data_IF_321246616744
#
_entry.id   IF_321246616744
#
_cell.length_a   1.000
_cell.length_b   1.000
_cell.length_c   1.000
_cell.angle_alpha   90.00
_cell.angle_beta   90.00
_cell.angle_gamma   90.00
#
_symmetry.space_group_name_H-M   'P 1'
#
loop_
_entity.id
_entity.type
_entity.pdbx_description
1 polymer ?
#
# COMPACT_ATOMS: atom_id res chain seq x y z
N UNK A 1 13.74 7.27 -8.13
CA UNK A 1 12.60 6.95 -7.40
C UNK A 1 13.59 6.52 -6.52
N UNK A 2 12.90 6.96 -5.37
CA UNK A 2 13.84 6.51 -3.79
C UNK A 2 12.30 5.77 -2.56
N UNK A 3 11.43 5.74 -3.18
CA UNK A 3 9.96 5.34 -2.40
C UNK A 3 9.40 4.77 -3.34
N UNK A 4 8.94 3.66 -2.38
CA UNK A 4 7.36 3.00 -3.52
C UNK A 4 7.56 1.61 -2.30
N UNK A 5 6.06 0.97 -2.64
CA UNK A 5 5.91 -0.43 -2.44
C UNK A 5 6.74 -1.83 -3.30
N UNK A 6 6.90 -2.76 -2.13
CA UNK A 6 7.77 -3.42 -2.81
C UNK A 6 6.95 -4.86 -2.84
N UNK A 7 6.74 -5.01 -4.02
CA UNK A 7 6.42 -6.49 -4.74
C UNK A 7 7.11 -7.96 -4.99
N UNK A 8 6.82 -8.80 -4.63
CA UNK A 8 8.03 -10.09 -5.42
C UNK A 8 7.10 -10.27 -6.41
N UNK A 9 7.81 -11.47 -6.97
CA UNK A 9 6.99 -12.47 -7.98
C UNK A 9 7.70 -13.98 -7.68
N UNK A 10 7.04 -14.85 -8.15
CA UNK A 10 7.37 -16.29 -7.72
C UNK A 10 8.00 -16.56 -8.95
N UNK A 11 7.84 -16.09 -10.24
CA UNK A 11 8.68 -15.92 -11.13
C UNK A 11 9.75 -14.82 -11.60
N UNK A 12 10.87 -15.81 -12.39
CA UNK A 12 11.79 -14.63 -12.26
C UNK A 12 11.03 -13.42 -13.62
N UNK A 13 11.43 -11.86 -12.96
CA UNK A 13 10.95 -11.48 -14.21
C UNK A 13 12.50 -11.22 -14.75
N UNK A 14 12.18 -10.89 -15.98
CA UNK A 14 12.74 -10.74 -17.10
C UNK A 14 13.02 -9.45 -17.61
N UNK A 15 14.10 -8.85 -17.16
CA UNK A 15 14.16 -7.30 -17.49
C UNK A 15 14.59 -6.81 -18.99
N UNK A 16 15.01 -7.62 -19.44
CA UNK A 16 15.39 -7.69 -20.95
C UNK A 16 14.20 -7.89 -22.12
N UNK A 17 13.37 -8.50 -21.60
CA UNK A 17 11.81 -9.08 -22.29
C UNK A 17 11.08 -7.70 -22.02
N UNK A 18 11.15 -6.77 -20.99
CA UNK A 18 10.27 -5.91 -21.39
C UNK A 18 10.51 -4.46 -22.59
N UNK A 19 10.39 -5.06 -23.35
CA UNK A 19 10.90 -4.23 -24.77
C UNK A 19 9.86 -2.89 -24.84
N UNK A 20 8.76 -2.77 -24.74
CA UNK A 20 7.43 -1.88 -25.01
C UNK A 20 6.76 -1.43 -24.25
N UNK A 21 6.12 0.19 -24.42
CA UNK A 21 5.25 0.72 -23.48
C UNK A 21 4.13 0.07 -24.11
N UNK A 22 3.02 -0.26 -23.49
CA UNK A 22 1.74 -0.99 -23.35
C UNK A 22 0.49 -0.16 -23.31
N UNK A 23 -0.70 -0.10 -23.73
CA UNK A 23 -1.65 0.81 -23.10
C UNK A 23 -3.03 -0.41 -23.68
N UNK A 24 -4.31 -0.16 -22.62
CA UNK A 24 -5.69 -0.68 -22.96
C UNK A 24 -6.48 0.38 -23.37
N UNK A 25 -7.10 0.32 -24.52
CA UNK A 25 -7.79 1.73 -24.57
C UNK A 25 -9.53 0.56 -24.41
N UNK A 26 -10.30 1.90 -23.91
CA UNK A 26 -11.89 2.07 -23.85
C UNK A 26 -12.68 1.72 -25.31
N UNK A 27 -13.96 1.69 -25.64
CA UNK A 27 -14.06 1.28 -26.81
C UNK A 27 -14.04 2.29 -27.57
N UNK A 28 -14.30 3.67 -26.72
CA UNK A 28 -14.54 5.21 -27.39
C UNK A 28 -12.59 5.48 -27.73
N UNK A 29 -11.94 4.76 -28.11
CA UNK A 29 -10.67 4.78 -28.39
C UNK A 29 -8.95 5.37 -27.24
N UNK A 30 -10.07 6.03 -26.10
CA UNK A 30 -9.22 6.57 -24.90
C UNK A 30 -8.40 5.62 -24.23
N UNK A 31 -7.13 5.58 -23.74
CA UNK A 31 -6.79 4.73 -23.15
C UNK A 31 -7.10 4.84 -22.04
N UNK A 32 -7.43 3.61 -21.40
CA UNK A 32 -8.02 3.03 -19.73
C UNK A 32 -6.48 3.29 -18.97
N UNK A 33 -5.92 2.42 -19.05
CA UNK A 33 -4.38 2.36 -18.85
C UNK A 33 -3.39 2.71 -20.27
N UNK A 34 -2.15 3.17 -19.47
CA UNK A 34 -1.19 2.84 -20.27
C UNK A 34 0.32 3.01 -18.89
N UNK A 35 1.20 2.05 -19.85
CA UNK A 35 2.32 2.00 -18.94
C UNK A 35 3.58 1.75 -19.75
N UNK A 36 4.79 2.57 -19.28
CA UNK A 36 5.67 3.65 -20.44
C UNK A 36 6.84 3.07 -19.75
N UNK A 37 7.40 2.31 -20.57
CA UNK A 37 8.98 2.02 -20.29
C UNK A 37 9.86 3.16 -20.26
N UNK A 38 10.69 3.64 -19.42
CA UNK A 38 11.29 5.28 -19.90
C UNK A 38 12.96 4.61 -19.92
N UNK A 39 14.11 4.19 -18.81
CA UNK A 39 15.07 3.70 -18.48
C UNK A 39 15.49 2.64 -18.31
N UNK A 40 16.36 1.85 -19.06
CA UNK A 40 16.65 0.76 -18.52
C UNK A 40 18.27 1.26 -17.74
N UNK A 41 18.63 0.41 -16.94
CA UNK A 41 19.89 0.33 -16.12
C UNK A 41 20.27 -0.76 -15.49
N UNK A 42 22.14 -0.92 -15.12
CA UNK A 42 21.99 -1.99 -14.17
C UNK A 42 22.69 -0.60 -13.24
N UNK A 43 22.70 -1.35 -11.97
CA UNK A 43 22.99 -1.02 -10.95
C UNK A 43 25.08 -1.26 -10.90
N UNK A 44 25.27 -0.80 -9.70
CA UNK A 44 27.18 -1.31 -9.11
C UNK A 44 26.90 -2.65 -8.83
N UNK A 45 26.16 -3.52 -8.13
CA UNK A 45 25.96 -4.70 -8.02
C UNK A 45 26.10 -5.51 -8.98
N UNK A 46 25.58 -4.73 -10.46
CA UNK A 46 24.90 -5.91 -11.37
C UNK A 46 23.74 -6.33 -11.50
N UNK A 47 23.06 -5.58 -10.74
CA UNK A 47 21.35 -5.86 -11.10
C UNK A 47 20.96 -4.96 -12.07
N UNK A 48 20.17 -5.90 -12.99
CA UNK A 48 19.62 -4.97 -14.15
C UNK A 48 18.11 -4.81 -13.74
N UNK A 49 17.62 -3.23 -14.27
CA UNK A 49 16.42 -2.95 -13.62
C UNK A 49 15.48 -2.01 -15.05
N UNK A 50 14.72 -1.86 -14.82
CA UNK A 50 13.72 -1.01 -16.08
C UNK A 50 13.11 0.09 -14.96
N UNK A 51 12.88 1.14 -15.32
CA UNK A 51 12.00 2.18 -14.87
C UNK A 51 11.01 2.44 -15.74
N UNK A 52 9.95 2.94 -15.04
CA UNK A 52 8.79 3.43 -16.21
C UNK A 52 7.80 4.05 -15.50
N UNK A 53 6.18 4.81 -16.26
CA UNK A 53 5.37 4.93 -15.55
C UNK A 53 4.31 4.56 -15.92
N UNK A 54 3.28 4.75 -15.09
CA UNK A 54 1.92 4.15 -15.64
C UNK A 54 1.02 5.50 -15.42
N UNK A 55 0.03 5.56 -16.23
CA UNK A 55 -1.75 6.24 -15.99
C UNK A 55 -2.34 5.26 -15.80
N UNK A 56 -3.48 5.49 -15.17
CA UNK A 56 -5.03 5.27 -14.98
C UNK A 56 -5.68 5.62 -15.00
N UNK A 57 -7.12 5.72 -16.22
CA UNK A 57 -7.91 7.09 -15.90
C UNK A 57 -9.53 6.33 -15.25
N UNK A 58 -9.82 6.95 -14.41
CA UNK A 58 -10.75 6.59 -13.82
C UNK A 58 -11.84 7.73 -13.67
N UNK A 59 -12.95 7.01 -14.23
CA UNK A 59 -14.61 8.13 -13.95
C UNK A 59 -14.86 8.14 -12.23
N UNK A 60 -15.25 9.24 -12.36
CA UNK A 60 -15.56 9.55 -11.28
C UNK A 60 -17.31 10.87 -11.46
N UNK A 61 -17.78 10.33 -10.72
CA UNK A 61 -18.99 10.99 -10.04
C UNK A 61 -18.79 11.98 -9.38
N UNK A 62 -19.71 13.51 -9.83
CA UNK A 62 -19.93 14.56 -8.96
C UNK A 62 -21.09 14.74 -8.94
N UNK A 63 -21.35 15.33 -7.89
CA UNK A 63 -22.81 16.50 -7.49
C UNK A 63 -22.35 17.44 -7.92
N UNK A 64 -23.04 17.94 -8.72
CA UNK A 64 -22.67 19.55 -9.55
C UNK A 64 -24.08 20.01 -9.24
N UNK A 65 -24.15 21.40 -8.03
CA UNK A 65 -25.20 22.15 -8.09
C UNK A 65 -24.67 23.26 -8.02
N UNK A 66 -25.71 23.87 -9.82
CA UNK A 66 -25.38 25.18 -9.93
C UNK A 66 -26.59 26.03 -9.59
N UNK A 67 -26.21 27.11 -9.00
CA UNK A 67 -27.29 28.24 -8.52
C UNK A 67 -27.62 29.14 -9.64
N UNK A 68 -28.67 29.72 -9.71
CA UNK A 68 -29.22 30.46 -10.83
C UNK A 68 -29.92 31.56 -10.01
N UNK A 69 -29.55 33.25 -9.83
CA UNK A 69 -30.56 34.09 -9.92
C UNK A 69 -31.45 34.43 -10.85
N UNK A 70 -32.62 34.72 -10.67
CA UNK A 70 -33.56 35.55 -11.60
C UNK A 70 -34.09 36.32 -10.77
N UNK A 71 -34.83 37.27 -11.77
CA UNK A 71 -35.82 38.55 -11.41
C UNK A 71 -36.98 37.70 -10.83
N UNK A 72 -37.51 36.08 -10.56
CA UNK A 72 -38.32 35.73 -9.61
C UNK A 72 -37.92 34.36 -9.02
N UNK A 73 -36.84 35.01 -8.30
CA UNK A 73 -36.01 33.89 -7.35
C UNK A 73 -34.98 33.37 -7.58
N UNK A 74 -34.31 32.97 -6.47
CA UNK A 74 -32.78 32.06 -6.46
C UNK A 74 -33.71 30.44 -7.04
N UNK A 75 -32.93 29.05 -7.98
CA UNK A 75 -33.23 28.46 -7.91
C UNK A 75 -32.01 27.37 -8.17
N UNK A 76 -31.65 26.46 -7.50
CA UNK A 76 -30.72 25.39 -7.03
C UNK A 76 -31.16 24.20 -8.10
N UNK A 77 -30.19 23.74 -9.22
CA UNK A 77 -30.23 22.68 -9.83
C UNK A 77 -28.85 21.95 -9.70
N UNK A 78 -29.55 20.40 -9.32
CA UNK A 78 -28.57 19.39 -8.88
C UNK A 78 -28.76 18.45 -9.70
N UNK A 79 -27.63 18.35 -10.31
CA UNK A 79 -27.04 17.04 -10.99
C UNK A 79 -25.65 16.63 -10.86
N UNK A 80 -26.06 15.21 -11.67
CA UNK A 80 -24.98 13.84 -11.41
C UNK A 80 -23.84 14.17 -12.87
N UNK A 81 -23.01 14.53 -12.40
CA UNK A 81 -21.70 15.20 -13.79
C UNK A 81 -21.00 13.99 -13.37
N UNK A 82 -20.77 13.11 -14.79
CA UNK A 82 -19.52 12.23 -15.41
C UNK A 82 -18.56 13.01 -15.22
N UNK A 83 -17.25 12.69 -14.84
CA UNK A 83 -15.57 13.35 -14.89
C UNK A 83 -14.79 12.39 -15.12
N UNK A 84 -13.58 12.68 -15.85
CA UNK A 84 -12.66 11.68 -15.82
C UNK A 84 -11.24 12.06 -15.32
N UNK A 85 -10.76 11.27 -14.56
CA UNK A 85 -9.46 12.02 -14.17
C UNK A 85 -8.39 10.71 -14.26
N UNK A 86 -7.24 11.47 -14.43
CA UNK A 86 -5.99 10.81 -14.87
C UNK A 86 -4.95 10.50 -13.35
N UNK A 87 -4.73 9.09 -13.12
CA UNK A 87 -3.84 8.88 -12.21
C UNK A 87 -2.48 8.79 -12.43
N UNK A 88 -1.20 8.90 -12.16
CA UNK A 88 -0.12 8.87 -12.51
C UNK A 88 1.04 8.31 -11.65
N UNK A 89 1.81 6.96 -11.99
CA UNK A 89 2.27 6.55 -11.02
C UNK A 89 3.64 6.15 -12.14
N UNK A 90 4.73 5.96 -10.56
CA UNK A 90 5.88 5.22 -11.39
C UNK A 90 6.47 3.81 -10.31
N UNK A 91 7.21 3.26 -11.39
CA UNK A 91 7.40 1.65 -11.44
C UNK A 91 8.56 1.30 -11.44
N UNK A 92 9.26 0.35 -11.11
CA UNK A 92 10.61 -0.17 -11.32
C UNK A 92 11.00 -1.81 -11.07
N UNK A 93 10.91 -1.94 -11.92
CA UNK A 93 11.38 -3.43 -11.67
C UNK A 93 12.64 -4.42 -12.22
N UNK A 94 12.86 -5.51 -11.18
CA UNK A 94 14.44 -5.46 -11.05
C UNK A 94 14.29 -6.94 -11.61
N UNK A 95 15.55 -7.34 -12.14
CA UNK A 95 15.86 -9.01 -12.59
C UNK A 95 15.76 -9.78 -11.68
N UNK A 96 15.18 -10.85 -12.23
CA UNK A 96 15.20 -11.79 -11.43
C UNK A 96 14.56 -11.87 -9.68
N UNK A 97 13.38 -11.18 -9.66
CA UNK A 97 13.03 -11.05 -8.42
C UNK A 97 11.92 -9.89 -8.43
N UNK A 98 11.98 -8.82 -8.22
CA UNK A 98 10.87 -7.74 -7.53
C UNK A 98 10.69 -6.51 -8.02
N UNK A 99 9.79 -5.81 -7.75
CA UNK A 99 9.50 -4.76 -8.34
C UNK A 99 8.86 -3.65 -7.00
N UNK A 100 9.49 -2.51 -7.86
CA UNK A 100 8.70 -0.97 -7.02
C UNK A 100 7.60 -0.60 -7.35
N UNK A 101 6.31 0.22 -6.52
CA UNK A 101 5.34 0.83 -7.66
C UNK A 101 5.18 1.74 -6.66
N UNK A 102 4.69 2.75 -7.16
CA UNK A 102 4.17 4.13 -6.01
C UNK A 102 3.07 4.01 -5.68
N UNK A 103 1.97 2.64 -6.39
CA UNK A 103 0.81 2.53 -5.76
C UNK A 103 0.74 1.21 -6.06
N UNK A 104 -0.74 0.27 -5.46
CA UNK A 104 -1.37 -0.69 -5.83
C UNK A 104 -1.90 -0.84 -7.26
N UNK A 105 -2.79 0.03 -7.66
CA UNK A 105 -2.95 0.13 -9.17
C UNK A 105 -2.09 0.01 -10.03
N UNK A 106 -1.20 0.36 -10.09
CA UNK A 106 0.57 0.51 -10.61
C UNK A 106 0.88 -1.06 -10.73
N UNK A 107 0.72 -1.46 -9.60
CA UNK A 107 1.13 -3.10 -9.52
C UNK A 107 0.14 -3.66 -10.47
N UNK A 108 -1.02 -3.30 -10.41
CA UNK A 108 -2.30 -4.23 -11.36
C UNK A 108 -1.89 -3.86 -12.56
N UNK A 109 -1.30 -2.67 -12.92
CA UNK A 109 -1.44 -2.33 -14.15
C UNK A 109 0.00 -3.30 -14.53
N UNK A 110 0.84 -3.20 -13.86
CA UNK A 110 2.12 -3.89 -13.95
C UNK A 110 2.19 -5.65 -14.56
N UNK A 111 1.01 -6.29 -13.62
CA UNK A 111 0.49 -7.52 -13.56
C UNK A 111 0.13 -7.75 -15.08
N UNK A 112 -0.59 -7.14 -15.73
CA UNK A 112 -1.52 -7.14 -16.74
C UNK A 112 -0.51 -7.31 -17.97
N UNK A 113 0.55 -6.74 -17.80
CA UNK A 113 1.79 -6.45 -18.92
C UNK A 113 3.04 -7.36 -18.73
N UNK A 114 3.73 -7.20 -17.38
CA UNK A 114 4.65 -6.92 -17.84
C UNK A 114 5.08 -8.54 -16.81
N UNK A 115 4.58 -8.64 -15.46
CA UNK A 115 5.04 -10.17 -14.90
C UNK A 115 3.55 -9.95 -14.52
N UNK A 116 2.53 -10.80 -14.22
CA UNK A 116 1.01 -11.33 -13.80
C UNK A 116 1.44 -11.83 -12.53
N UNK A 117 2.39 -12.11 -11.96
CA UNK A 117 2.60 -12.94 -10.61
C UNK A 117 3.42 -12.16 -9.69
N UNK A 118 3.18 -10.80 -9.83
CA UNK A 118 3.13 -9.47 -8.58
C UNK A 118 2.45 -9.44 -7.51
N UNK A 119 3.11 -10.04 -6.33
CA UNK A 119 2.45 -10.47 -5.10
C UNK A 119 2.36 -9.53 -3.84
N UNK A 120 1.37 -8.51 -2.95
CA UNK A 120 1.48 -8.07 -2.16
C UNK A 120 2.82 -8.67 -1.16
N UNK A 121 3.24 -7.85 -0.61
CA UNK A 121 4.79 -8.45 0.74
C UNK A 121 4.28 -8.13 2.10
N UNK A 122 4.55 -8.78 2.78
CA UNK A 122 5.31 -7.76 4.53
C UNK A 122 6.71 -7.69 4.84
N UNK A 123 6.81 -6.98 5.64
CA UNK A 123 8.26 -6.71 5.68
C UNK A 123 8.56 -7.51 7.03
N UNK A 124 9.64 -7.99 7.39
CA UNK A 124 10.18 -8.16 8.57
C UNK A 124 10.97 -7.40 9.02
N UNK A 125 10.46 -6.24 9.87
CA UNK A 125 11.05 -4.69 10.76
C UNK A 125 12.18 -5.19 11.79
N UNK A 126 11.93 -6.55 12.55
CA UNK A 126 12.79 -6.57 13.58
C UNK A 126 13.92 -7.47 12.41
N UNK A 127 13.86 -8.19 12.15
CA UNK A 127 15.17 -9.14 11.00
C UNK A 127 15.83 -7.57 10.62
N UNK A 128 15.21 -6.67 9.29
CA UNK A 128 15.61 -5.55 9.23
C UNK A 128 16.45 -4.94 10.39
N UNK A 129 15.77 -4.55 11.21
CA UNK A 129 16.69 -3.25 12.42
C UNK A 129 17.70 -4.69 12.64
N UNK A 130 17.60 -5.75 13.25
CA UNK A 130 18.82 -6.31 13.38
C UNK A 130 19.99 -6.94 13.09
N UNK A 131 19.70 -6.58 11.23
CA UNK A 131 20.58 -6.98 10.17
C UNK A 131 21.23 -5.27 9.89
N UNK A 132 20.89 -4.30 10.73
CA UNK A 132 21.92 -3.25 10.33
C UNK A 132 22.74 -2.81 11.11
N UNK A 133 23.78 -2.16 10.34
CA UNK A 133 25.15 -1.82 11.22
C UNK A 133 24.89 -0.24 11.77
N UNK A 134 25.11 -0.66 13.53
CA UNK A 134 24.75 0.88 14.19
C UNK A 134 23.40 1.83 13.63
N UNK A 135 22.22 1.34 13.49
CA UNK A 135 21.05 1.95 13.48
C UNK A 135 20.73 3.14 14.93
N UNK A 136 20.71 4.06 13.91
CA UNK A 136 20.10 4.99 14.92
C UNK A 136 18.33 5.30 14.67
N UNK A 137 17.34 4.49 15.43
CA UNK A 137 16.27 4.38 15.30
C UNK A 137 15.43 5.87 15.74
N UNK A 138 15.02 6.54 14.72
CA UNK A 138 14.51 7.60 15.03
C UNK A 138 12.87 7.85 14.67
N UNK A 139 12.16 6.28 14.44
CA UNK A 139 10.44 5.92 14.69
C UNK A 139 10.23 4.97 15.09
N UNK A 140 9.68 4.72 15.60
CA UNK A 140 9.06 3.01 16.18
C UNK A 140 7.39 3.27 15.59
N UNK A 141 6.95 2.32 14.91
CA UNK A 141 4.99 2.71 14.72
C UNK A 141 5.24 0.64 15.28
N UNK A 142 3.79 0.50 16.27
CA UNK A 142 3.80 -0.61 16.35
C UNK A 142 2.06 -1.23 16.15
N UNK A 143 2.00 -2.01 16.06
CA UNK A 143 0.55 -2.78 15.82
C UNK A 143 0.00 -3.61 17.52
N UNK A 144 -0.75 -2.80 17.95
CA UNK A 144 -1.14 -3.06 19.01
C UNK A 144 -1.65 -4.72 19.38
N UNK A 145 -1.64 -5.26 20.31
CA UNK A 145 -2.44 -6.19 20.95
C UNK A 145 -3.42 -5.31 21.32
N UNK A 146 -4.84 -5.19 21.33
CA UNK A 146 -5.87 -4.37 22.08
C UNK A 146 -5.65 -4.52 23.09
N UNK A 147 -5.38 -3.01 23.71
CA UNK A 147 -5.40 -2.71 25.06
C UNK A 147 -6.77 -2.09 25.85
N UNK A 148 -7.37 -2.83 26.69
CA UNK A 148 -8.43 -2.60 27.47
C UNK A 148 -9.61 -1.74 27.17
N UNK A 149 -8.32 -0.18 27.19
CA UNK A 149 -8.71 1.08 27.00
C UNK A 149 -8.52 1.64 25.36
N UNK A 150 -8.83 0.75 24.27
CA UNK A 150 -8.59 0.78 23.10
C UNK A 150 -7.43 1.45 21.99
N UNK A 151 -6.14 1.57 22.62
CA UNK A 151 -5.20 1.64 21.81
C UNK A 151 -5.44 0.55 20.30
N UNK A 152 -5.34 0.40 19.37
CA UNK A 152 -5.13 -0.38 18.53
C UNK A 152 -3.89 -0.31 17.67
N UNK A 153 -3.09 1.39 17.73
CA UNK A 153 -1.27 1.80 17.06
C UNK A 153 -1.26 2.99 17.60
N UNK A 154 0.05 2.92 17.84
CA UNK A 154 1.39 3.98 18.06
C UNK A 154 2.39 4.39 17.81
N UNK A 155 2.95 5.33 17.27
CA UNK A 155 3.83 5.74 16.47
C UNK A 155 5.12 6.22 17.97
N UNK A 156 5.95 6.11 17.93
CA UNK A 156 6.94 6.85 18.84
C UNK A 156 8.05 7.61 18.11
N UNK A 157 8.45 8.57 17.99
CA UNK A 157 9.62 10.05 17.18
C UNK A 157 10.32 10.29 18.08
N UNK A 158 11.96 9.65 17.98
CA UNK A 158 12.90 10.57 18.79
C UNK A 158 13.85 10.00 18.60
N UNK A 159 15.28 10.02 19.07
CA UNK A 159 16.34 9.27 18.86
C UNK A 159 16.79 8.37 19.85
N UNK A 160 17.56 7.31 19.36
CA UNK A 160 18.06 6.57 20.09
C UNK A 160 16.43 5.93 21.18
N UNK A 161 15.30 6.01 20.35
CA UNK A 161 13.71 5.43 21.06
C UNK A 161 13.74 3.84 21.54
N UNK A 162 14.59 3.09 21.17
CA UNK A 162 15.00 1.59 21.31
C UNK A 162 15.70 1.25 22.85
N UNK A 163 16.81 2.60 23.04
CA UNK A 163 17.47 2.40 23.93
C UNK A 163 16.58 2.95 25.57
N UNK A 164 15.33 3.52 25.40
CA UNK A 164 14.69 3.85 26.83
C UNK A 164 14.57 2.73 27.55
N UNK A 165 15.54 3.17 28.68
CA UNK A 165 15.28 2.00 29.94
C UNK A 165 13.94 1.98 30.31
N UNK A 166 13.02 3.05 30.31
CA UNK A 166 11.83 2.38 31.14
C UNK A 166 10.32 1.66 29.74
N UNK A 167 10.74 2.23 28.30
CA UNK A 167 9.75 1.77 27.31
C UNK A 167 10.81 0.77 26.40
N UNK A 168 12.27 0.43 26.40
CA UNK A 168 12.74 -0.56 25.59
C UNK A 168 12.46 -1.66 25.67
N UNK A 169 12.46 -3.01 26.80
CA UNK A 169 11.76 -3.48 26.85
C UNK A 169 10.55 -3.95 26.16
N UNK A 170 9.82 -3.31 26.89
CA UNK A 170 8.09 -3.82 25.97
C UNK A 170 8.46 -3.48 24.80
N UNK A 171 9.02 -2.04 24.74
CA UNK A 171 8.98 -2.22 22.83
C UNK A 171 9.97 -3.64 22.06
N UNK A 172 11.03 -4.10 22.40
CA UNK A 172 11.83 -4.98 22.04
C UNK A 172 11.15 -6.38 21.81
N UNK A 173 9.72 -6.68 22.34
CA UNK A 173 8.89 -7.55 21.93
C UNK A 173 7.87 -7.06 21.43
N UNK A 174 7.28 -6.21 21.13
CA UNK A 174 5.81 -5.60 20.62
C UNK A 174 6.18 -5.73 18.83
N UNK A 175 5.11 -6.46 17.91
CA UNK A 175 5.63 -6.66 17.04
C UNK A 175 5.63 -4.94 15.97
N UNK A 176 6.25 -4.80 15.13
CA UNK A 176 6.49 -3.25 14.29
C UNK A 176 5.98 -3.37 13.19
N UNK A 177 5.23 -2.31 13.22
CA UNK A 177 4.59 -2.05 11.73
C UNK A 177 5.12 -0.51 10.72
N UNK A 178 5.99 -0.01 11.58
CA UNK A 178 6.49 1.33 10.97
C UNK A 178 7.63 0.92 11.53
N UNK A 179 9.25 1.54 10.56
CA UNK A 179 10.22 1.97 11.16
C UNK A 179 11.03 2.98 10.39
N UNK A 180 11.49 3.78 11.33
CA UNK A 180 12.42 4.96 10.64
C UNK A 180 13.73 4.94 11.30
N UNK A 181 14.83 4.94 10.61
CA UNK A 181 16.17 4.61 10.69
C UNK A 181 16.99 5.21 9.89
N UNK A 182 18.52 5.68 10.08
CA UNK A 182 19.31 6.49 9.85
C UNK A 182 20.52 5.28 10.36
N UNK A 183 21.41 4.69 9.43
CA UNK A 183 22.65 4.06 9.17
C UNK A 183 23.43 4.02 8.25
N UNK A 184 25.07 4.17 8.58
CA UNK A 184 25.57 4.46 7.47
C UNK A 184 25.25 3.11 6.53
N UNK A 185 25.09 3.38 5.21
CA UNK A 185 25.87 2.98 3.87
C UNK A 185 26.15 3.48 2.95
N UNK A 186 27.58 2.83 2.89
CA UNK A 186 28.81 2.60 1.78
C UNK A 186 29.50 4.03 2.40
N UNK A 187 29.94 5.03 1.62
CA UNK A 187 30.30 6.14 2.41
C UNK A 187 29.42 7.22 2.82
N UNK A 188 28.21 7.08 3.20
CA UNK A 188 27.25 8.35 3.65
C UNK A 188 26.20 7.65 4.34
N UNK A 189 25.11 8.36 4.71
CA UNK A 189 24.43 8.35 5.61
C UNK A 189 23.13 8.02 5.03
N UNK A 190 22.65 6.75 5.54
CA UNK A 190 21.04 6.40 5.14
C UNK A 190 19.90 6.98 5.84
N UNK A 191 19.15 7.58 5.36
CA UNK A 191 17.59 7.56 6.52
C UNK A 191 16.68 7.01 5.82
N UNK A 192 16.07 6.11 6.41
CA UNK A 192 14.86 4.98 5.78
C UNK A 192 13.80 5.04 6.57
N UNK A 193 12.67 5.39 6.03
CA UNK A 193 11.15 4.49 6.62
C UNK A 193 10.51 3.18 5.66
N UNK A 194 10.12 1.99 6.55
CA UNK A 194 9.83 1.19 6.29
C UNK A 194 7.89 0.98 6.99
N UNK A 195 7.81 0.22 6.29
CA UNK A 195 6.02 -0.09 6.91
C UNK A 195 5.69 -1.63 6.40
N UNK A 196 5.39 -2.11 7.62
CA UNK A 196 5.48 -3.70 7.48
C UNK A 196 4.65 -4.21 6.25
N UNK A 197 3.43 -3.72 6.60
CA UNK A 197 2.15 -4.27 6.42
C UNK A 197 1.83 -3.91 4.51
N UNK A 198 2.88 -3.48 4.41
CA UNK A 198 2.56 -2.95 2.74
C UNK A 198 4.16 -2.89 1.75
N UNK A 199 4.71 -3.46 2.98
CA UNK A 199 6.34 -3.30 2.56
C UNK A 199 6.67 -2.28 1.75
N UNK A 200 6.26 -1.00 2.29
CA UNK A 200 6.11 0.20 1.63
C UNK A 200 7.91 1.12 2.19
N UNK A 201 8.89 1.44 0.94
CA UNK A 201 9.97 1.56 1.76
C UNK A 201 10.16 3.39 1.33
N UNK A 202 11.42 3.55 1.54
CA UNK A 202 11.11 5.38 1.61
C UNK A 202 12.74 5.74 1.67
N UNK A 203 13.37 6.48 1.39
CA UNK A 203 15.24 6.84 1.25
C UNK A 203 14.88 8.63 1.95
N UNK A 204 14.79 9.28 2.29
CA UNK A 204 15.29 10.56 2.23
C UNK A 204 16.33 11.48 2.87
N UNK A 205 16.51 12.41 2.33
CA UNK A 205 17.82 13.25 2.27
C UNK A 205 18.58 12.70 1.30
N UNK A 206 19.43 13.86 0.77
CA UNK A 206 20.64 12.70 -0.31
C UNK A 206 19.68 13.00 -1.75
N UNK A 207 20.60 12.96 -2.61
CA UNK A 207 20.25 12.38 -4.39
C UNK A 207 20.21 11.41 -4.78
N UNK A 208 19.64 10.63 -3.95
CA UNK A 208 19.17 8.73 -4.08
C UNK A 208 19.28 8.62 -5.42
N UNK A 209 20.01 8.32 -6.86
CA UNK A 209 19.82 7.60 -8.13
C UNK A 209 19.10 6.51 -7.65
N UNK A 210 18.38 6.04 -8.77
CA UNK A 210 17.93 4.87 -9.22
C UNK A 210 18.61 3.57 -8.47
N UNK A 211 19.90 3.82 -9.41
CA UNK A 211 20.87 2.85 -9.00
C UNK A 211 20.89 2.24 -7.78
N UNK A 212 21.25 3.52 -6.30
CA UNK A 212 21.38 3.20 -5.66
C UNK A 212 20.16 2.98 -4.56
N UNK A 213 19.22 3.32 -5.10
CA UNK A 213 17.78 2.94 -4.57
C UNK A 213 17.76 1.18 -4.75
N UNK A 214 17.83 0.84 -6.15
CA UNK A 214 17.65 -0.45 -6.19
C UNK A 214 19.25 -1.40 -5.46
N UNK A 215 19.91 -0.56 -5.12
CA UNK A 215 21.52 -1.44 -4.66
C UNK A 215 20.69 -1.75 -3.14
N UNK A 216 20.36 -0.54 -2.59
CA UNK A 216 19.95 -0.31 -0.97
C UNK A 216 18.89 -1.86 -0.50
N UNK A 217 17.86 -1.14 -1.59
CA UNK A 217 16.42 -2.37 -1.66
C UNK A 217 16.61 -3.60 -1.39
N UNK A 218 17.48 -4.44 -2.54
CA UNK A 218 18.02 -5.67 -2.77
C UNK A 218 18.63 -5.96 -1.48
N UNK A 219 20.19 -4.77 -1.34
CA UNK A 219 20.43 -5.54 -0.20
C UNK A 219 19.99 -5.57 1.36
N UNK A 220 19.27 -4.32 1.77
CA UNK A 220 18.73 -4.59 2.60
C UNK A 220 17.24 -4.69 2.76
N UNK A 221 16.36 -4.93 2.55
CA UNK A 221 15.29 -4.41 2.22
C UNK A 221 14.68 -6.44 2.04
N UNK A 222 14.92 -6.68 0.44
CA UNK A 222 14.45 -7.77 0.46
C UNK A 222 14.15 -9.28 0.86
N UNK A 223 15.75 -9.21 1.57
CA UNK A 223 15.88 -10.65 2.50
C UNK A 223 14.71 -11.01 3.53
N UNK A 224 14.21 -9.78 3.69
CA UNK A 224 13.29 -9.67 5.10
C UNK A 224 11.39 -9.54 4.24
N UNK A 225 11.58 -10.19 3.36
CA UNK A 225 10.14 -9.94 2.80
C UNK A 225 9.83 -11.26 3.55
N UNK A 226 8.38 -11.25 4.12
CA UNK A 226 8.08 -11.92 4.82
C UNK A 226 6.76 -12.95 4.03
N UNK A 227 7.48 -14.08 3.07
CA UNK A 227 6.26 -14.85 2.65
C UNK A 227 5.23 -15.28 3.44
N UNK A 228 4.30 -14.57 3.54
CA UNK A 228 3.35 -15.30 4.18
C UNK A 228 1.96 -16.04 4.08
N UNK A 229 2.50 -17.11 2.66
CA UNK A 229 1.59 -18.01 2.18
C UNK A 229 0.09 -17.18 2.08
N UNK A 230 -0.33 -16.29 2.38
CA UNK A 230 -1.96 -15.45 2.09
C UNK A 230 -2.08 -15.44 1.37
N UNK A 231 -3.25 -16.44 0.67
CA UNK A 231 -4.10 -15.80 -0.97
C UNK A 231 -4.54 -14.29 -0.76
N UNK A 232 -3.80 -13.43 -2.03
CA UNK A 232 -4.28 -11.84 -2.41
C UNK A 232 -5.66 -12.21 -2.40
N UNK A 233 -6.80 -11.22 -1.45
CA UNK A 233 -8.02 -11.17 -1.31
C UNK A 233 -8.43 -11.36 0.08
N UNK A 234 -7.76 -12.20 1.31
CA UNK A 234 -7.77 -11.74 2.37
C UNK A 234 -7.47 -10.75 3.26
N UNK A 235 -8.38 -9.66 2.95
CA UNK A 235 -8.08 -8.24 3.72
C UNK A 235 -8.73 -8.93 5.62
N UNK A 236 -7.21 -8.74 5.99
CA UNK A 236 -7.37 -9.19 7.63
C UNK A 236 -8.91 -8.49 8.45
N UNK A 237 -10.01 -8.61 8.32
CA UNK A 237 -10.96 -8.59 9.27
C UNK A 237 -10.75 -9.45 10.35
N UNK A 238 -10.40 -9.04 11.37
CA UNK A 238 -10.17 -9.53 12.70
C UNK A 238 -10.92 -10.75 12.89
N UNK A 239 -9.96 -12.02 13.18
CA UNK A 239 -10.82 -13.37 14.39
C UNK A 239 -11.37 -12.43 15.26
N UNK A 240 -12.67 -12.49 15.49
CA UNK A 240 -13.85 -12.09 16.77
C UNK A 240 -13.13 -13.67 17.58
N UNK A 241 -12.53 -12.96 18.65
CA UNK A 241 -12.87 -14.08 19.93
C UNK A 241 -14.36 -14.17 19.98
N UNK A 242 -14.05 -15.65 19.98
CA UNK A 242 -15.53 -16.39 20.28
C UNK A 242 -16.34 -16.16 21.93
N UNK A 243 -17.33 -14.88 21.86
CA UNK A 243 -17.75 -14.68 22.64
C UNK A 243 -19.01 -15.35 22.96
N UNK A 244 -18.72 -16.85 24.13
CA UNK A 244 -19.35 -18.09 24.35
C UNK A 244 -20.21 -17.09 25.70
N UNK A 245 -21.50 -17.35 26.03
CA UNK A 245 -22.51 -16.93 26.68
C UNK A 245 -23.40 -15.95 27.18
N UNK A 246 -24.33 -16.16 26.22
CA UNK A 246 -25.51 -15.88 26.64
C UNK A 246 -26.97 -16.27 25.86
N UNK A 247 -27.52 -17.71 26.00
CA UNK A 247 -28.94 -17.45 25.51
C UNK A 247 -29.85 -16.99 26.48
N UNK A 248 -30.34 -15.95 26.14
CA UNK A 248 -31.35 -15.32 26.50
C UNK A 248 -32.69 -16.05 25.47
N UNK A 249 -33.39 -16.58 26.48
CA UNK A 249 -34.65 -17.20 25.66
C UNK A 249 -35.48 -15.60 26.04
N UNK A 250 -36.16 -15.44 24.41
CA UNK A 250 -36.79 -14.14 24.48
C UNK A 250 -38.16 -15.10 24.20
N UNK A 251 -39.03 -15.01 25.09
CA UNK A 251 -40.35 -15.22 25.16
C UNK A 251 -41.36 -14.91 24.29
N UNK A 252 -42.20 -15.27 23.66
CA UNK A 252 -43.37 -15.14 22.87
C UNK A 252 -43.83 -13.50 22.80
N UNK A 253 -44.33 -13.03 21.75
CA UNK A 253 -45.40 -11.82 21.57
C UNK A 253 -45.66 -12.42 20.04
N UNK A 254 -46.98 -12.39 20.23
CA UNK A 254 -48.13 -12.06 19.25
C UNK A 254 -48.12 -12.36 17.66
N UNK A 255 -48.31 -12.91 17.00
CA UNK A 255 -48.89 -12.92 15.43
C UNK A 255 -50.30 -12.02 15.58
N UNK A 256 -50.02 -10.70 15.03
CA UNK A 256 -51.57 -9.63 14.59
C UNK A 256 -51.46 -10.40 13.40
N UNK A 257 -52.48 -11.17 13.13
CA UNK A 257 -52.95 -11.12 11.76
C UNK A 257 -54.22 -10.07 11.28
N UNK A 258 -53.79 -9.58 10.20
CA UNK A 258 -54.92 -8.66 9.91
C UNK A 258 -55.60 -9.27 8.57
N UNK A 259 -56.51 -9.80 8.66
CA UNK A 259 -57.77 -10.49 7.21
C UNK A 259 -58.37 -9.10 7.03
N UNK A 260 -58.34 -8.93 5.55
CA UNK A 260 -59.43 -8.92 4.82
C UNK A 260 -60.62 -7.47 5.39
N UNK A 261 -60.93 -7.06 4.06
CA UNK A 261 -61.91 -5.91 4.25
C UNK A 261 -61.88 -5.23 2.50
N UNK A 262 -62.09 -6.29 1.82
CA UNK A 262 -62.91 -5.63 0.09
C UNK A 262 -64.20 -5.58 0.41
N UNK A 263 -65.12 -3.87 0.12
CA UNK A 263 -65.81 -4.59 -0.21
C UNK A 263 -66.07 -2.77 -1.06
N UNK A 264 -66.34 -3.56 -2.85
CA UNK A 264 -67.50 -2.92 -3.50
C UNK A 264 -68.15 -1.75 -3.63
N UNK A 265 -68.41 -0.45 -4.18
CA UNK A 265 -69.39 -0.25 -5.14
C UNK A 265 -68.97 0.90 -6.07
#
# INVERSE_FOLDING_TARGET
MNRGRLRTSDLPIRVDEITTSAAQQTIAGEPEWALTVRRRSETTSGRKFVTGRAALRREIEKDVASVSTSDDGVSINQRLQRDHTTEFGVWMAVDNGWAIVSDDWVAGVLGQVITPHLKDTNLDLRGLLADLEEPDVWQLGFAGRGVAKGGRKGVLYGSHVNEDPEIGDELMHTPLNELGVEHIYQSGQAKAYFAASTAYVELYGGDWSDQQFVDYVGQHVVRHVKNDGRAPGETGEGGGAGVDENQETFDELDSVSVSDGGDSA
#
